data_IF_128527909945
#
_entry.id   IF_128527909945
#
_cell.length_a   1.000
_cell.length_b   1.000
_cell.length_c   1.000
_cell.angle_alpha   90.00
_cell.angle_beta   90.00
_cell.angle_gamma   90.00
#
_symmetry.space_group_name_H-M   'P 1'
#
loop_
_entity.id
_entity.type
_entity.pdbx_description
1 polymer ?
#
# COMPACT_ATOMS: atom_id res chain seq x y z
N UNK A 1 0.64 -5.83 -6.62
CA UNK A 1 1.02 -4.39 -6.93
C UNK A 1 2.95 -4.01 -6.98
N UNK A 2 3.37 -3.08 -8.22
CA UNK A 2 4.68 -2.67 -8.33
C UNK A 2 5.33 -2.20 -7.02
N UNK A 3 6.82 -2.91 -7.13
CA UNK A 3 7.54 -2.51 -5.69
C UNK A 3 8.60 -1.61 -6.65
N UNK A 4 8.35 -0.50 -6.00
CA UNK A 4 9.17 1.05 -6.71
C UNK A 4 10.47 0.75 -5.41
N UNK A 5 11.58 1.38 -6.08
CA UNK A 5 12.97 1.39 -5.46
C UNK A 5 13.40 2.81 -5.45
N UNK A 6 12.91 3.53 -6.53
CA UNK A 6 13.75 4.93 -6.20
C UNK A 6 15.07 4.52 -6.51
N UNK A 7 15.82 6.14 -7.10
CA UNK A 7 17.01 6.39 -7.07
C UNK A 7 18.16 6.56 -5.84
N UNK A 8 18.99 6.03 -5.98
CA UNK A 8 19.88 6.02 -4.95
C UNK A 8 21.19 6.86 -5.23
N UNK A 9 21.42 7.84 -4.51
CA UNK A 9 22.41 8.91 -4.09
C UNK A 9 23.53 8.71 -3.48
N UNK A 10 23.43 8.35 -2.09
CA UNK A 10 24.56 8.63 -2.02
C UNK A 10 25.01 7.16 -0.93
N UNK A 11 25.77 6.23 -0.98
CA UNK A 11 26.54 5.29 0.31
C UNK A 11 27.67 6.18 1.21
N UNK A 12 25.91 6.48 2.74
CA UNK A 12 26.75 6.83 3.72
C UNK A 12 28.29 5.86 4.58
N UNK A 13 28.45 4.94 3.87
CA UNK A 13 29.79 4.70 3.58
C UNK A 13 31.07 3.88 2.58
N UNK A 14 30.57 5.48 1.72
CA UNK A 14 31.35 5.47 0.73
C UNK A 14 31.63 3.76 0.08
N UNK A 15 30.85 2.64 0.37
CA UNK A 15 30.56 1.18 -0.62
C UNK A 15 29.58 0.88 -1.42
N UNK A 16 28.67 1.75 -1.74
CA UNK A 16 27.44 1.47 -2.67
C UNK A 16 27.15 2.93 -3.52
N UNK A 17 27.50 2.02 -5.08
CA UNK A 17 27.34 2.97 -6.11
C UNK A 17 26.46 3.04 -5.68
N UNK A 18 26.43 5.12 -6.37
CA UNK A 18 24.70 5.11 -6.80
C UNK A 18 24.37 5.24 -8.08
N UNK A 19 22.64 4.35 -7.60
CA UNK A 19 22.67 3.34 -8.55
C UNK A 19 21.17 4.69 -9.41
N UNK A 20 20.53 4.03 -10.42
CA UNK A 20 19.91 4.80 -11.06
C UNK A 20 18.36 3.61 -11.56
N UNK A 21 17.13 4.51 -11.39
CA UNK A 21 16.15 3.50 -10.89
C UNK A 21 15.14 4.18 -11.87
N UNK A 22 13.77 4.14 -11.03
CA UNK A 22 12.71 4.27 -11.60
C UNK A 22 12.35 5.84 -11.69
N UNK A 23 13.42 6.77 -11.00
CA UNK A 23 12.76 8.41 -10.72
C UNK A 23 12.75 9.14 -11.99
N UNK A 24 13.38 8.77 -13.06
CA UNK A 24 13.69 9.74 -14.83
C UNK A 24 12.25 9.24 -15.24
N UNK A 25 11.58 8.07 -15.15
CA UNK A 25 10.53 7.63 -16.04
C UNK A 25 9.24 7.49 -15.12
N UNK A 26 9.22 7.85 -13.55
CA UNK A 26 8.27 7.39 -13.02
C UNK A 26 6.60 7.67 -13.76
N UNK A 27 6.36 9.00 -14.31
CA UNK A 27 5.14 8.83 -14.91
C UNK A 27 4.67 8.20 -15.97
N UNK A 28 5.71 7.80 -16.98
CA UNK A 28 5.51 6.55 -18.03
C UNK A 28 4.95 5.08 -17.30
N UNK A 29 6.17 4.72 -16.33
CA UNK A 29 6.18 3.64 -15.48
C UNK A 29 4.54 3.68 -15.10
N UNK A 30 4.17 4.33 -14.37
CA UNK A 30 3.02 4.15 -13.49
C UNK A 30 1.80 4.47 -14.64
N UNK A 31 1.92 5.17 -15.70
CA UNK A 31 0.75 5.16 -16.54
C UNK A 31 0.39 3.52 -17.44
N UNK A 32 2.09 3.01 -17.58
CA UNK A 32 1.85 1.53 -17.74
C UNK A 32 1.48 0.38 -16.76
N UNK A 33 1.75 0.81 -15.88
CA UNK A 33 1.50 0.34 -14.81
C UNK A 33 -0.27 0.07 -14.37
N UNK A 34 -0.79 0.97 -14.88
CA UNK A 34 -2.51 1.34 -14.76
C UNK A 34 -2.83 0.51 -16.32
N UNK A 35 -2.24 0.83 -17.30
CA UNK A 35 -2.91 0.07 -18.02
C UNK A 35 -2.65 -1.87 -18.37
N UNK A 36 -1.42 -1.98 -17.14
CA UNK A 36 -1.33 -3.16 -17.21
C UNK A 36 -2.31 -3.57 -16.00
N UNK A 37 -3.01 -2.66 -15.41
CA UNK A 37 -4.13 -3.05 -14.48
C UNK A 37 -3.64 -3.22 -13.23
N UNK A 38 -2.70 -2.78 -12.57
CA UNK A 38 -1.74 -3.19 -11.22
C UNK A 38 -2.68 -2.08 -10.52
N UNK A 39 -3.06 -2.38 -9.01
CA UNK A 39 -4.06 -2.09 -8.71
C UNK A 39 -3.36 -1.08 -6.98
N UNK A 40 -2.11 -1.49 -7.28
CA UNK A 40 -1.34 -0.85 -5.98
C UNK A 40 0.40 -1.01 -6.64
N UNK A 41 0.53 0.01 -6.00
CA UNK A 41 2.29 0.24 -6.00
C UNK A 41 2.69 0.37 -4.28
N UNK A 42 3.81 0.04 -4.17
CA UNK A 42 4.66 -0.54 -2.86
C UNK A 42 6.01 0.44 -2.79
N UNK A 43 6.42 0.81 -1.67
CA UNK A 43 8.30 1.98 -1.56
C UNK A 43 7.91 1.33 0.07
N UNK A 44 9.48 2.06 -0.03
CA UNK A 44 10.05 1.72 1.17
C UNK A 44 10.35 2.92 1.92
N UNK A 45 9.83 3.31 3.03
CA UNK A 45 9.98 4.81 3.99
C UNK A 45 11.39 4.60 4.05
N UNK A 46 12.10 3.78 4.81
CA UNK A 46 13.17 4.10 4.96
C UNK A 46 14.47 3.91 4.08
N UNK A 47 13.95 3.73 2.64
CA UNK A 47 15.06 3.63 1.97
C UNK A 47 14.41 4.82 0.75
N UNK A 48 13.60 5.28 1.21
CA UNK A 48 13.11 6.55 0.21
C UNK A 48 13.32 8.11 1.03
N UNK A 49 13.62 8.57 -0.08
CA UNK A 49 13.36 10.05 0.21
C UNK A 49 12.47 11.27 0.50
N UNK A 50 12.08 11.93 1.55
CA UNK A 50 11.16 12.37 1.50
C UNK A 50 10.56 13.30 0.21
N UNK A 51 11.10 13.62 -0.78
CA UNK A 51 10.54 14.14 -2.34
C UNK A 51 10.53 13.04 -3.30
N UNK A 52 11.15 11.88 -3.45
CA UNK A 52 10.87 10.46 -3.81
C UNK A 52 9.46 10.27 -3.02
N UNK A 53 8.85 10.18 -1.95
CA UNK A 53 7.60 9.62 -1.22
C UNK A 53 7.11 10.53 -2.04
N UNK A 54 7.07 11.89 -2.02
CA UNK A 54 5.82 12.88 -1.91
C UNK A 54 5.71 12.81 -3.61
N UNK A 55 6.42 12.69 -4.39
CA UNK A 55 6.13 12.52 -5.87
C UNK A 55 5.44 11.30 -6.16
N UNK A 56 6.07 9.95 -5.72
CA UNK A 56 5.35 8.63 -5.89
C UNK A 56 3.81 8.72 -5.16
N UNK A 57 3.74 9.72 -4.14
CA UNK A 57 2.04 9.19 -3.46
C UNK A 57 1.46 10.41 -4.24
N UNK A 58 1.57 11.68 -4.87
CA UNK A 58 1.06 12.38 -5.87
C UNK A 58 0.71 11.87 -6.95
N UNK A 59 1.45 10.89 -7.85
CA UNK A 59 1.24 10.54 -8.93
C UNK A 59 0.14 8.97 -8.69
N UNK A 60 0.50 8.68 -7.89
CA UNK A 60 -0.24 7.12 -7.26
C UNK A 60 -1.81 7.66 -7.07
N UNK A 61 -2.15 8.44 -6.20
CA UNK A 61 -3.54 9.01 -6.08
C UNK A 61 -4.22 9.38 -7.35
N UNK A 62 -3.40 10.26 -8.27
CA UNK A 62 -4.07 10.57 -9.08
C UNK A 62 -4.31 9.79 -10.39
N UNK A 63 -3.32 8.55 -10.06
CA UNK A 63 -3.70 6.91 -11.10
C UNK A 63 -4.73 6.17 -10.17
N UNK A 64 -5.06 6.29 -9.26
CA UNK A 64 -6.10 5.51 -8.21
C UNK A 64 -5.20 4.06 -8.21
N UNK A 65 -3.92 4.35 -7.64
CA UNK A 65 -3.16 3.14 -7.05
C UNK A 65 -2.87 3.23 -5.87
N UNK A 66 -3.16 2.24 -5.17
CA UNK A 66 -3.28 2.10 -3.43
C UNK A 66 -1.89 1.98 -3.02
N UNK A 67 -1.92 2.32 -2.20
CA UNK A 67 -0.30 2.25 -1.49
C UNK A 67 -0.74 1.82 -0.22
N UNK A 68 1.26 1.28 -0.51
CA UNK A 68 1.63 0.01 0.53
C UNK A 68 2.98 0.08 1.11
N UNK A 69 2.91 -0.16 2.34
CA UNK A 69 4.61 -0.13 2.70
C UNK A 69 4.77 -1.54 2.86
N UNK A 70 6.00 -1.98 2.36
CA UNK A 70 6.77 -3.55 2.89
C UNK A 70 8.20 -3.10 2.55
N UNK A 71 9.03 -3.49 3.87
CA UNK A 71 10.84 -3.25 3.72
C UNK A 71 11.40 -4.83 4.21
N UNK A 72 11.83 -5.19 3.44
CA UNK A 72 12.88 -6.19 3.40
C UNK A 72 13.54 -6.88 4.89
N UNK A 73 13.67 -7.28 5.35
CA UNK A 73 14.29 -7.29 6.57
C UNK A 73 15.31 -8.82 5.90
N UNK A 74 16.87 -8.25 5.49
CA UNK A 74 17.89 -8.89 4.97
C UNK A 74 18.80 -9.20 6.21
N UNK A 75 18.89 -9.13 6.81
CA UNK A 75 19.51 -9.23 8.03
C UNK A 75 19.15 -9.25 9.90
N UNK A 76 19.46 -9.87 10.46
CA UNK A 76 19.50 -9.92 11.77
C UNK A 76 19.94 -9.15 12.80
N UNK A 77 20.46 -8.15 12.39
CA UNK A 77 20.57 -7.16 13.09
C UNK A 77 20.25 -6.22 12.17
N UNK A 78 19.21 -5.74 11.29
CA UNK A 78 18.09 -5.05 10.71
C UNK A 78 17.80 -4.62 11.83
N UNK A 79 17.44 -3.05 12.27
CA UNK A 79 15.97 -2.75 12.76
C UNK A 79 14.94 -3.12 12.47
N UNK A 80 13.92 -3.43 13.59
CA UNK A 80 12.38 -3.89 13.05
C UNK A 80 11.76 -2.55 13.30
N UNK A 81 12.30 -1.35 13.87
CA UNK A 81 11.60 -0.28 14.24
C UNK A 81 11.63 0.86 12.70
N UNK A 82 10.90 1.31 12.44
CA UNK A 82 10.57 2.21 11.22
C UNK A 82 10.34 3.53 11.54
N UNK A 83 10.67 4.43 12.23
CA UNK A 83 10.61 6.23 12.70
C UNK A 83 9.65 6.15 11.67
N UNK A 84 10.22 6.62 10.27
CA UNK A 84 9.71 7.11 8.90
C UNK A 84 8.26 6.47 8.65
N UNK A 85 7.30 5.26 9.21
CA UNK A 85 5.78 5.14 9.18
C UNK A 85 5.20 5.85 10.30
N UNK A 86 6.28 6.83 11.49
CA UNK A 86 5.51 7.38 12.79
C UNK A 86 4.74 8.75 11.91
N UNK A 87 5.86 9.60 10.69
CA UNK A 87 5.55 10.39 10.12
C UNK A 87 4.11 10.37 9.44
N UNK A 88 3.68 12.07 9.61
CA UNK A 88 2.54 12.80 8.69
C UNK A 88 2.08 11.95 7.36
N UNK A 89 3.12 11.80 6.32
CA UNK A 89 3.13 11.85 5.34
C UNK A 89 3.18 10.12 4.63
N UNK A 90 3.17 9.47 5.98
CA UNK A 90 3.48 7.97 5.80
C UNK A 90 2.72 6.77 6.73
N UNK A 91 1.98 8.04 7.53
CA UNK A 91 0.39 7.31 8.22
C UNK A 91 -0.72 6.88 7.67
N UNK A 92 -1.16 7.26 6.40
CA UNK A 92 -2.02 6.70 5.31
C UNK A 92 -1.26 5.13 4.91
N UNK A 93 -0.25 4.56 4.94
CA UNK A 93 0.42 3.67 5.01
C UNK A 93 0.46 2.36 5.83
N UNK A 94 0.22 2.79 7.20
CA UNK A 94 -0.37 1.99 8.75
C UNK A 94 -2.11 1.74 8.07
N UNK A 95 -2.48 2.58 7.95
CA UNK A 95 -4.36 2.14 7.30
C UNK A 95 -4.52 1.95 6.29
N UNK A 96 -3.91 1.64 5.15
CA UNK A 96 -3.67 0.65 4.02
C UNK A 96 -3.40 -0.68 4.11
N UNK A 97 -2.34 -0.79 4.96
CA UNK A 97 -1.64 -2.17 5.65
C UNK A 97 -3.49 -3.36 6.22
N UNK A 98 -4.04 -2.10 7.35
CA UNK A 98 -5.11 -3.04 7.63
C UNK A 98 -6.25 -2.87 6.78
N UNK A 99 -6.17 -2.54 5.73
CA UNK A 99 -6.78 -2.16 4.72
C UNK A 99 -6.86 -3.81 3.87
N UNK A 100 -5.41 -3.90 3.65
CA UNK A 100 -5.35 -5.10 3.14
C UNK A 100 -5.87 -5.95 3.56
N UNK A 101 -5.47 -6.15 4.90
CA UNK A 101 -5.80 -7.72 6.03
C UNK A 101 -7.20 -7.53 5.60
N UNK A 102 -8.07 -6.56 5.64
CA UNK A 102 -9.47 -7.09 5.48
C UNK A 102 -9.55 -7.25 4.16
N UNK A 103 -9.19 -6.91 2.82
CA UNK A 103 -9.17 -7.37 1.84
C UNK A 103 -8.53 -9.15 1.70
N UNK A 104 -7.93 -9.16 2.49
CA UNK A 104 -7.23 -10.49 2.08
C UNK A 104 -8.21 -11.78 2.43
N UNK A 105 -8.92 -10.98 3.87
CA UNK A 105 -9.61 -12.64 4.02
C UNK A 105 -10.90 -11.86 4.30
N UNK A 106 -11.68 -10.95 3.71
CA UNK A 106 -12.80 -10.85 2.43
C UNK A 106 -12.85 -11.61 1.52
N UNK A 107 -11.84 -11.92 0.31
CA UNK A 107 -11.98 -12.07 -1.16
C UNK A 107 -11.68 -13.43 -0.40
N UNK A 108 -10.84 -13.82 0.50
CA UNK A 108 -10.45 -15.42 0.29
C UNK A 108 -12.03 -15.97 0.93
N UNK A 109 -13.44 -15.52 1.02
CA UNK A 109 -14.71 -15.96 1.53
C UNK A 109 -15.36 -15.41 0.71
N UNK A 110 -15.05 -14.86 -0.48
CA UNK A 110 -15.92 -14.39 -1.40
C UNK A 110 -15.10 -13.38 -1.98
N UNK A 111 -14.89 -13.80 -3.74
CA UNK A 111 -14.18 -12.52 -4.53
C UNK A 111 -14.72 -11.44 -4.84
N UNK A 112 -15.91 -11.52 -4.96
CA UNK A 112 -16.35 -9.81 -5.23
C UNK A 112 -16.46 -8.98 -4.12
N UNK A 113 -16.07 -9.15 -2.49
CA UNK A 113 -15.47 -8.53 -1.30
C UNK A 113 -14.46 -8.09 -1.16
N UNK A 114 -13.45 -8.48 -2.33
CA UNK A 114 -12.34 -7.84 -2.55
C UNK A 114 -12.48 -6.63 -2.63
N UNK A 115 -11.38 -5.70 -2.19
CA UNK A 115 -11.48 -4.32 -2.30
C UNK A 115 -11.51 -3.78 -3.96
N UNK A 116 -10.47 -4.63 -4.91
CA UNK A 116 -10.90 -4.00 -6.48
C UNK A 116 -11.63 -4.80 -7.12
N UNK A 117 -12.65 -5.80 -6.66
CA UNK A 117 -13.30 -6.50 -7.22
C UNK A 117 -14.59 -5.17 -8.11
N UNK A 118 -14.75 -5.64 -9.30
CA UNK A 118 -15.89 -4.64 -9.94
C UNK A 118 -17.18 -4.87 -8.95
N UNK A 119 -17.44 -5.90 -8.81
CA UNK A 119 -18.85 -6.02 -8.05
C UNK A 119 -18.52 -6.19 -6.37
N UNK A 120 -17.50 -5.29 -5.95
CA UNK A 120 -18.15 -5.31 -4.47
C UNK A 120 -19.40 -4.25 -4.09
N UNK A 121 -19.97 -4.92 -3.22
CA UNK A 121 -20.69 -3.48 -2.93
C UNK A 121 -20.63 -2.51 -2.42
N UNK A 122 -19.18 -1.90 -2.54
CA UNK A 122 -18.33 -0.53 -2.42
C UNK A 122 -18.00 -0.35 -3.25
N UNK A 123 -18.46 -0.26 -4.64
CA UNK A 123 -17.67 -0.16 -6.17
C UNK A 123 -18.24 1.12 -6.47
N UNK A 124 -19.22 1.96 -6.10
CA UNK A 124 -19.45 2.63 -6.17
C UNK A 124 -18.53 4.12 -5.44
N UNK A 125 -17.83 3.71 -4.45
CA UNK A 125 -17.07 5.03 -3.80
C UNK A 125 -16.19 4.56 -4.42
N UNK A 126 -15.14 6.03 -3.86
CA UNK A 126 -13.74 5.93 -4.42
C UNK A 126 -12.57 4.90 -4.00
N UNK A 127 -11.53 5.32 -4.23
CA UNK A 127 -10.92 4.43 -3.85
C UNK A 127 -10.34 4.48 -2.33
N UNK A 128 -10.19 5.97 -1.86
CA UNK A 128 -9.53 6.51 -0.41
C UNK A 128 -11.23 6.52 0.30
N UNK A 129 -12.20 6.15 0.21
CA UNK A 129 -13.49 6.12 1.11
C UNK A 129 -13.45 4.08 1.05
N UNK A 130 -13.10 3.46 -0.42
CA UNK A 130 -13.22 2.38 0.13
C UNK A 130 -12.51 1.38 0.79
N UNK A 131 -10.54 1.97 0.80
CA UNK A 131 -9.96 2.02 1.52
C UNK A 131 -10.23 2.24 3.29
N UNK A 132 -10.46 3.63 3.75
CA UNK A 132 -11.28 3.85 4.79
C UNK A 132 -12.11 2.71 5.50
N UNK A 133 -12.60 2.07 4.71
CA UNK A 133 -13.94 1.58 5.28
C UNK A 133 -12.97 -0.19 5.41
N UNK A 134 -12.03 -0.65 4.82
CA UNK A 134 -11.53 -1.58 4.93
C UNK A 134 -10.68 -1.96 5.88
N UNK A 135 -9.78 -0.08 5.83
CA UNK A 135 -8.63 -0.27 7.03
C UNK A 135 -9.58 -0.32 8.53
N UNK A 136 -10.94 0.61 8.96
CA UNK A 136 -12.00 0.37 9.55
C UNK A 136 -12.42 -1.38 10.27
N UNK A 137 -12.49 -1.85 8.89
CA UNK A 137 -12.66 -3.15 9.49
C UNK A 137 -11.17 -4.07 9.63
N UNK A 138 -10.80 -4.44 9.19
CA UNK A 138 -9.20 -5.29 9.42
C UNK A 138 -8.95 -5.00 10.91
N UNK A 139 -8.61 -3.22 11.52
CA UNK A 139 -8.66 -2.71 13.21
C UNK A 139 -9.45 -3.53 13.85
N UNK A 140 -11.02 -3.86 13.35
CA UNK A 140 -11.92 -4.43 14.35
C UNK A 140 -12.06 -5.79 14.14
N UNK A 141 -11.04 -6.15 13.70
CA UNK A 141 -11.43 -7.98 13.06
C UNK A 141 -10.72 -8.90 14.44
N UNK A 142 -12.18 -9.57 14.99
CA UNK A 142 -11.28 -10.31 16.08
C UNK A 142 -9.86 -11.01 15.27
N UNK A 143 -8.90 -11.68 16.06
CA UNK A 143 -8.28 -12.50 15.51
C UNK A 143 -7.91 -13.70 15.53
N UNK A 144 -8.71 -13.95 16.71
CA UNK A 144 -9.24 -15.25 16.61
C UNK A 144 -10.48 -16.18 15.72
N UNK A 145 -11.00 -14.87 15.35
CA UNK A 145 -12.00 -15.38 14.00
C UNK A 145 -11.86 -14.00 13.09
N UNK A 146 -11.30 -14.20 12.34
CA UNK A 146 -10.86 -13.26 11.37
C UNK A 146 -11.64 -13.75 10.09
N UNK A 147 -12.37 -14.48 9.97
CA UNK A 147 -13.75 -14.79 8.41
C UNK A 147 -14.94 -14.10 9.13
N UNK A 148 -14.74 -14.10 10.71
CA UNK A 148 -16.25 -13.30 11.37
C UNK A 148 -16.60 -11.58 10.89
N UNK A 149 -15.25 -11.11 10.07
CA UNK A 149 -15.32 -9.85 9.26
C UNK A 149 -16.67 -9.92 7.98
N UNK A 150 -16.57 -11.27 7.29
CA UNK A 150 -17.81 -10.68 6.97
C UNK A 150 -19.33 -10.58 7.30
N UNK A 151 -19.46 -10.89 8.53
CA UNK A 151 -21.04 -10.45 9.00
C UNK A 151 -21.03 -9.27 9.12
N UNK A 152 -19.67 -8.47 9.98
CA UNK A 152 -19.35 -7.09 10.46
C UNK A 152 -19.34 -6.25 9.31
N UNK A 153 -19.04 -6.62 7.51
CA UNK A 153 -18.94 -5.35 6.68
C UNK A 153 -21.05 -5.78 6.38
N UNK A 154 -21.40 -7.24 6.31
CA UNK A 154 -22.81 -7.47 6.14
C UNK A 154 -23.48 -6.26 6.96
N UNK A 155 -23.73 -6.48 8.59
CA UNK A 155 -24.25 -5.19 9.00
C UNK A 155 -24.09 -3.78 8.94
N UNK A 156 -23.26 -3.54 8.01
CA UNK A 156 -22.90 -1.87 7.97
C UNK A 156 -22.91 -1.81 6.84
N UNK A 157 -23.52 -2.46 5.57
CA UNK A 157 -23.43 -2.02 4.38
C UNK A 157 -24.80 -2.46 3.76
N UNK A 158 -25.37 -3.97 4.41
CA UNK A 158 -26.56 -4.34 3.95
C UNK A 158 -27.59 -4.32 4.93
#
# INVERSE_FOLDING_TARGET
AYAYLGDVAESVTGDKKAEKFEDDFLEELLDLLVDCRFPAITYMPPRNTIEQMSRLQALAKERNLMEISGVDINSSRQSMNCPELLGPSARHLVSNAWALVAHEKLSSVDPALGLFSKDNPLSHKNLDERLSVYASLGRRMDAHNPLGLREILTKELL
#
